data_IF_135221217280
#
_entry.id   IF_135221217280
#
_cell.length_a   1.000
_cell.length_b   1.000
_cell.length_c   1.000
_cell.angle_alpha   90.00
_cell.angle_beta   90.00
_cell.angle_gamma   90.00
#
_symmetry.space_group_name_H-M   'P 1'
#
loop_
_entity.id
_entity.type
_entity.pdbx_description
1 polymer ?
#
# COMPACT_ATOMS: atom_id res chain seq x y z
N UNK A 1 5.58 25.65 23.06
CA UNK A 1 6.90 25.60 22.93
C UNK A 1 6.70 24.14 22.51
N UNK A 2 6.79 23.97 21.32
CA UNK A 2 6.78 22.32 20.43
C UNK A 2 7.76 21.77 20.88
N UNK A 3 7.25 20.57 21.32
CA UNK A 3 8.74 19.22 21.62
C UNK A 3 9.05 19.09 20.54
N UNK A 4 10.02 19.67 19.95
CA UNK A 4 10.56 19.12 18.68
C UNK A 4 11.49 17.65 19.06
N UNK A 5 11.56 16.41 18.96
CA UNK A 5 12.49 16.23 19.62
C UNK A 5 13.85 15.91 18.66
N UNK A 6 14.81 16.53 19.75
CA UNK A 6 15.99 16.48 19.09
C UNK A 6 16.91 15.27 18.68
N UNK A 7 16.69 14.80 18.54
CA UNK A 7 16.64 13.03 18.48
C UNK A 7 16.41 12.69 17.45
N UNK A 8 16.38 12.07 16.12
CA UNK A 8 15.84 11.18 15.27
C UNK A 8 15.72 9.76 15.66
N UNK A 9 14.84 9.53 15.88
CA UNK A 9 15.02 7.90 16.12
C UNK A 9 15.72 6.65 15.66
N UNK A 10 16.18 6.13 16.42
CA UNK A 10 17.51 5.18 16.21
C UNK A 10 17.35 4.28 15.13
N UNK A 11 18.40 3.72 14.17
CA UNK A 11 17.91 2.85 13.31
C UNK A 11 16.94 1.62 13.48
N UNK A 12 16.92 1.74 14.85
CA UNK A 12 16.10 0.30 15.75
C UNK A 12 14.59 0.47 15.20
N UNK A 13 14.29 1.66 16.09
CA UNK A 13 13.39 2.09 16.22
C UNK A 13 12.72 2.20 15.16
N UNK A 14 13.50 3.04 14.46
CA UNK A 14 13.08 3.19 12.70
C UNK A 14 11.87 2.29 12.33
N UNK A 15 13.22 0.99 12.37
CA UNK A 15 13.10 0.01 11.43
C UNK A 15 11.91 -0.79 12.03
N UNK A 16 12.00 -0.71 13.17
CA UNK A 16 10.47 -1.19 13.98
C UNK A 16 9.07 -0.13 13.96
N UNK A 17 9.30 0.58 13.66
CA UNK A 17 8.23 2.00 13.56
C UNK A 17 7.68 1.47 12.08
N UNK A 18 8.60 1.40 11.13
CA UNK A 18 8.25 1.08 9.48
C UNK A 18 7.66 -0.51 9.88
N UNK A 19 8.25 -0.94 10.01
CA UNK A 19 7.36 -2.66 10.76
C UNK A 19 5.89 -2.96 10.54
N UNK A 20 5.35 -1.65 12.02
CA UNK A 20 4.28 -1.35 12.25
C UNK A 20 3.63 -0.69 11.14
N UNK A 21 3.97 0.43 10.36
CA UNK A 21 3.32 0.72 9.24
C UNK A 21 3.09 -0.30 8.04
N UNK A 22 4.12 -0.86 7.82
CA UNK A 22 3.82 -1.66 6.35
C UNK A 22 2.86 -3.06 7.27
N UNK A 23 2.60 -3.22 8.17
CA UNK A 23 1.59 -4.34 8.73
C UNK A 23 0.18 -3.69 8.36
N UNK A 24 -0.03 -2.05 9.35
CA UNK A 24 -1.44 -1.35 9.02
C UNK A 24 -1.63 -1.14 7.89
N UNK A 25 -0.81 -0.70 6.80
CA UNK A 25 -1.14 -0.44 5.57
C UNK A 25 -1.27 -2.00 4.45
N UNK A 26 -1.06 -3.04 5.09
CA UNK A 26 -0.99 -4.03 4.74
C UNK A 26 -2.19 -4.77 4.96
N UNK A 27 -2.64 -4.52 6.27
CA UNK A 27 -4.15 -4.62 7.07
C UNK A 27 -5.34 -3.62 6.59
N UNK A 28 -4.80 -2.58 5.77
CA UNK A 28 -5.94 -1.83 4.87
C UNK A 28 -5.83 -2.04 3.38
N UNK A 29 -5.55 -2.26 3.15
CA UNK A 29 -5.48 -3.33 1.60
C UNK A 29 -6.24 -4.48 1.54
N UNK A 30 -5.99 -5.50 2.61
CA UNK A 30 -6.69 -6.60 2.57
C UNK A 30 -8.02 -6.53 3.27
N UNK A 31 -8.23 -5.15 4.08
CA UNK A 31 -9.46 -4.67 4.16
C UNK A 31 -10.51 -4.21 3.06
N UNK A 32 -9.87 -3.38 2.00
CA UNK A 32 -10.47 -2.96 1.35
C UNK A 32 -10.04 -3.83 -0.24
N UNK A 33 -9.69 -5.08 -0.24
CA UNK A 33 -10.01 -6.14 -1.20
C UNK A 33 -11.14 -6.97 -1.37
N UNK A 34 -11.15 -6.95 0.47
CA UNK A 34 -12.41 -7.93 0.64
C UNK A 34 -13.83 -7.19 0.41
N UNK A 35 -13.80 -6.28 0.89
CA UNK A 35 -14.70 -5.15 0.91
C UNK A 35 -14.90 -4.92 -1.01
N UNK A 36 -14.17 -4.63 -1.11
CA UNK A 36 -14.40 -5.12 -3.16
C UNK A 36 -15.00 -6.55 -3.83
N UNK A 37 -14.36 -7.32 -2.98
CA UNK A 37 -14.54 -8.45 -3.24
C UNK A 37 -16.25 -8.80 -2.85
N UNK A 38 -17.01 -8.66 -1.85
CA UNK A 38 -17.79 -8.51 -1.31
C UNK A 38 -17.76 -10.02 -0.52
N UNK A 39 -16.79 -10.07 0.00
CA UNK A 39 -16.58 -11.02 0.54
C UNK A 39 -16.66 -10.83 2.16
N UNK A 40 -17.93 -10.80 2.53
CA UNK A 40 -18.36 -10.19 3.68
C UNK A 40 -17.79 -11.16 4.79
N UNK A 41 -17.76 -12.71 4.76
CA UNK A 41 -17.67 -13.39 5.65
C UNK A 41 -16.20 -13.56 6.39
N UNK A 42 -15.06 -13.24 5.12
CA UNK A 42 -13.19 -13.08 5.59
C UNK A 42 -13.54 -11.13 5.72
N UNK A 43 -14.15 -10.27 5.22
CA UNK A 43 -14.35 -9.04 6.25
C UNK A 43 -14.80 -8.87 7.39
N UNK A 44 -15.54 -9.19 8.27
CA UNK A 44 -15.85 -9.78 9.57
C UNK A 44 -14.62 -10.28 10.06
N UNK A 45 -14.20 -11.36 9.62
CA UNK A 45 -13.15 -11.58 9.71
C UNK A 45 -11.75 -11.37 10.59
N UNK A 46 -11.48 -10.12 9.44
CA UNK A 46 -10.60 -9.47 9.50
C UNK A 46 -10.61 -8.20 10.09
N UNK A 47 -11.55 -7.83 9.98
CA UNK A 47 -12.10 -6.68 11.31
C UNK A 47 -12.33 -7.19 12.98
N UNK A 48 -12.72 -8.28 13.25
CA UNK A 48 -12.32 -9.08 14.40
C UNK A 48 -11.17 -9.08 15.09
N UNK A 49 -10.14 -9.17 13.93
CA UNK A 49 -8.57 -9.30 14.58
C UNK A 49 -8.36 -8.35 14.62
N UNK A 50 -8.22 -7.22 13.55
CA UNK A 50 -7.69 -6.07 13.81
C UNK A 50 -8.09 -5.21 15.03
N UNK A 51 -9.82 -5.32 15.58
CA UNK A 51 -10.32 -4.81 16.63
C UNK A 51 -9.24 -5.25 18.05
N UNK A 52 -9.17 -6.68 18.05
CA UNK A 52 -9.01 -7.24 19.48
C UNK A 52 -7.74 -7.12 19.59
N UNK A 53 -7.04 -6.48 18.38
CA UNK A 53 -5.59 -5.73 18.16
C UNK A 53 -5.33 -4.59 18.89
N UNK A 54 -6.47 -4.03 18.90
CA UNK A 54 -6.22 -2.56 19.68
C UNK A 54 -5.97 -1.43 18.37
N UNK A 55 -5.69 -1.93 17.15
CA UNK A 55 -5.21 -1.40 15.92
C UNK A 55 -6.12 -0.74 14.97
N UNK A 56 -7.40 -0.68 15.46
CA UNK A 56 -8.24 -0.36 14.73
C UNK A 56 -8.15 1.21 13.65
N UNK A 57 -8.12 2.00 15.05
CA UNK A 57 -7.84 3.58 14.62
C UNK A 57 -6.59 3.48 13.63
N UNK A 58 -5.36 2.79 14.07
CA UNK A 58 -4.21 2.82 13.40
C UNK A 58 -4.37 2.15 11.70
N UNK A 59 -5.28 1.27 11.58
CA UNK A 59 -5.70 0.39 10.18
C UNK A 59 -6.30 1.58 9.84
N UNK A 60 -7.44 2.55 10.28
CA UNK A 60 -7.87 3.33 9.56
C UNK A 60 -7.29 4.59 9.02
N UNK A 61 -6.14 5.11 9.62
CA UNK A 61 -5.13 5.64 9.41
C UNK A 61 -4.58 5.62 8.34
N UNK A 62 -3.97 4.54 8.07
CA UNK A 62 -3.11 4.02 7.14
C UNK A 62 -4.04 4.19 5.90
N UNK A 63 -5.73 3.54 6.10
CA UNK A 63 -6.50 3.99 4.91
C UNK A 63 -6.72 5.17 3.54
N UNK A 64 -6.53 5.97 5.31
CA UNK A 64 -6.91 7.76 4.72
C UNK A 64 -5.59 8.30 3.91
N UNK A 65 -4.45 7.67 4.58
CA UNK A 65 -3.43 7.94 4.15
C UNK A 65 -3.40 7.46 2.50
N UNK A 66 -3.48 6.17 2.02
CA UNK A 66 -3.44 5.46 1.16
C UNK A 66 -4.41 6.17 0.36
N UNK A 67 -5.54 6.77 0.47
CA UNK A 67 -6.58 7.60 -0.31
C UNK A 67 -6.07 9.18 -0.53
N UNK A 68 -5.48 9.75 0.40
CA UNK A 68 -4.93 11.02 -0.12
C UNK A 68 -3.70 11.21 -0.81
N UNK A 69 -2.73 9.90 -0.63
CA UNK A 69 -1.57 9.93 -1.36
C UNK A 69 -2.18 9.58 -2.73
N UNK A 70 -3.39 8.51 -3.28
CA UNK A 70 -4.23 8.15 -4.49
C UNK A 70 -4.44 9.57 -4.92
N UNK A 71 -5.42 10.53 -4.49
CA UNK A 71 -6.04 11.46 -4.39
C UNK A 71 -5.27 12.13 -5.00
N UNK A 72 -3.96 12.53 -4.62
CA UNK A 72 -3.02 13.57 -5.00
C UNK A 72 -2.17 12.78 -6.35
N UNK A 73 -1.72 11.91 -6.07
CA UNK A 73 -1.28 10.95 -7.48
C UNK A 73 -2.66 11.23 -8.66
N UNK A 74 -3.57 10.88 -8.31
CA UNK A 74 -4.43 11.27 -9.35
C UNK A 74 -4.64 12.78 -10.00
N UNK A 75 -4.78 13.66 -8.88
CA UNK A 75 -5.01 14.92 -9.17
C UNK A 75 -3.90 15.58 -10.59
N UNK A 76 -2.54 15.01 -9.69
CA UNK A 76 -1.23 15.37 -10.97
C UNK A 76 -0.95 14.35 -12.27
N UNK A 77 -1.15 12.95 -11.77
CA UNK A 77 -1.22 12.35 -13.32
C UNK A 77 -2.63 12.11 -13.57
N UNK A 78 -3.90 12.05 -13.39
CA UNK A 78 -5.26 11.52 -13.80
C UNK A 78 -5.56 12.58 -14.93
N UNK A 79 -5.65 13.77 -14.71
CA UNK A 79 -6.17 14.73 -15.21
C UNK A 79 -7.57 14.87 -15.69
N UNK A 80 -8.48 14.20 -15.62
CA UNK A 80 -9.94 13.25 -15.62
C UNK A 80 -10.15 11.95 -16.41
N UNK A 81 -8.85 11.02 -16.56
CA UNK A 81 -8.81 9.69 -17.01
C UNK A 81 -8.16 8.95 -15.73
N UNK A 82 -8.16 8.21 -15.19
CA UNK A 82 -8.11 7.03 -14.43
C UNK A 82 -8.04 5.60 -14.96
N UNK A 83 -9.16 5.37 -15.65
CA UNK A 83 -8.92 4.30 -16.52
C UNK A 83 -7.84 4.05 -17.68
N UNK A 84 -7.21 5.33 -18.31
CA UNK A 84 -6.35 5.35 -18.89
C UNK A 84 -4.88 4.91 -18.15
N UNK A 85 -4.67 5.97 -16.99
CA UNK A 85 -3.18 5.30 -16.15
C UNK A 85 -3.33 4.17 -15.70
N UNK A 86 -4.34 3.56 -15.30
CA UNK A 86 -4.76 2.01 -15.02
C UNK A 86 -4.06 1.30 -16.10
N UNK A 87 -4.77 1.21 -17.28
CA UNK A 87 -3.88 0.75 -18.42
C UNK A 87 -2.49 0.83 -19.06
N UNK A 88 -2.41 2.27 -18.77
CA UNK A 88 -0.96 2.53 -19.17
C UNK A 88 0.27 1.71 -17.96
N UNK A 89 -0.53 1.58 -16.54
CA UNK A 89 0.35 1.05 -15.91
C UNK A 89 0.71 -0.29 -15.59
N UNK A 90 -0.62 -0.86 -16.43
CA UNK A 90 -0.38 -2.30 -16.20
C UNK A 90 0.30 -2.69 -17.29
N UNK A 91 0.40 -2.11 -19.16
CA UNK A 91 1.15 -1.96 -19.54
C UNK A 91 2.49 -2.08 -19.02
N UNK A 92 2.88 -0.80 -18.39
CA UNK A 92 4.28 -0.38 -17.95
C UNK A 92 4.87 -1.67 -17.16
N UNK A 93 3.85 -2.62 -16.43
CA UNK A 93 4.89 -3.60 -15.59
C UNK A 93 4.58 -5.30 -16.06
N UNK A 94 3.99 -5.18 -17.68
CA UNK A 94 4.22 -6.72 -18.40
C UNK A 94 5.19 -6.21 -18.91
N UNK A 95 5.55 -5.15 -19.51
CA UNK A 95 6.72 -4.76 -20.27
C UNK A 95 8.21 -4.49 -19.25
N UNK A 96 8.24 -4.41 -18.27
CA UNK A 96 9.35 -4.95 -17.51
C UNK A 96 9.33 -6.56 -16.84
N UNK A 97 8.15 -7.07 -16.57
CA UNK A 97 8.25 -8.28 -16.48
C UNK A 97 9.15 -9.21 -18.13
N UNK A 98 8.15 -8.85 -18.91
CA UNK A 98 8.94 -9.50 -20.45
C UNK A 98 10.36 -9.02 -20.81
N UNK A 99 10.81 -7.75 -20.32
CA UNK A 99 12.39 -7.62 -20.17
C UNK A 99 12.77 -8.30 -19.10
N UNK A 100 12.60 -8.80 -18.47
CA UNK A 100 13.39 -9.80 -17.05
C UNK A 100 13.83 -10.66 -17.57
N UNK A 101 12.32 -11.30 -18.25
CA UNK A 101 12.61 -12.71 -19.17
C UNK A 101 13.15 -12.84 -20.51
N UNK A 102 13.38 -11.80 -21.00
CA UNK A 102 13.87 -11.82 -22.30
C UNK A 102 15.41 -11.64 -21.69
N UNK A 103 15.89 -10.71 -20.68
CA UNK A 103 18.02 -10.68 -20.25
C UNK A 103 18.26 -12.08 -19.49
N UNK A 104 16.91 -13.04 -19.30
CA UNK A 104 17.97 -14.36 -18.80
C UNK A 104 17.66 -15.36 -20.04
N UNK A 105 17.31 -15.52 -21.23
CA UNK A 105 17.41 -16.13 -22.28
C UNK A 105 18.39 -15.82 -23.07
N UNK A 106 19.35 -14.65 -22.96
CA UNK A 106 20.74 -14.27 -24.14
C UNK A 106 22.21 -15.24 -23.71
N UNK A 107 22.10 -16.34 -23.21
CA UNK A 107 22.88 -16.77 -22.49
C UNK A 107 23.83 -17.70 -23.30
N UNK A 108 23.92 -17.58 -25.20
CA UNK A 108 24.70 -18.46 -25.59
C UNK A 108 26.27 -18.82 -24.88
N UNK A 109 26.71 -19.78 -24.67
CA UNK A 109 27.79 -20.58 -24.40
C UNK A 109 27.70 -21.92 -24.47
#
# INVERSE_FOLDING_TARGET
MVDVPDELPSPHEFRTKMAHLDREFADARRYLSRLHAEDNESLSALMMEIHRSGRAMNVLAAMAVQALDFAQLSADRLGGDLQKWLDESAMTQDTAENERDQSELGGEG
#
